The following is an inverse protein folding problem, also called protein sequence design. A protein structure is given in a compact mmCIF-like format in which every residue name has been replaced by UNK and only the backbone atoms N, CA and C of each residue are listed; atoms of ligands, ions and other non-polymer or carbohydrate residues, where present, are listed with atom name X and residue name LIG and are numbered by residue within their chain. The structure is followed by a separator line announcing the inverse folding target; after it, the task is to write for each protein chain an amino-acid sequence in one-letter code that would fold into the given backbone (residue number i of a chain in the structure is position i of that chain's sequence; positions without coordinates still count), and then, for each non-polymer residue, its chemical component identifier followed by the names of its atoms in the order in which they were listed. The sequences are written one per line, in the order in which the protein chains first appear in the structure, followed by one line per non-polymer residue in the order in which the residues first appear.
data_IF_358875284259
#
_entry.id   IF_358875284259
#
_cell.length_a   1.000
_cell.length_b   1.000
_cell.length_c   1.000
_cell.angle_alpha   90.00
_cell.angle_beta   90.00
_cell.angle_gamma   90.00
#
_symmetry.space_group_name_H-M   'P 1'
#
loop_
_entity.id
_entity.type
_entity.pdbx_description
1 polymer ?
#
# COMPACT_ATOMS: atom_id res chain seq x y z
N UNK A 1 -38.88 29.98 18.42
CA UNK A 1 -37.37 28.95 18.78
C UNK A 1 -37.15 27.82 18.56
N UNK A 2 -36.34 27.78 17.35
CA UNK A 2 -35.93 26.52 16.45
C UNK A 2 -35.59 25.60 17.07
N UNK A 3 -36.19 24.40 16.64
CA UNK A 3 -35.61 22.78 17.54
C UNK A 3 -34.46 22.72 16.91
N UNK A 4 -33.17 23.33 17.13
CA UNK A 4 -32.01 23.36 17.10
C UNK A 4 -31.16 21.85 17.17
N UNK A 5 -31.33 21.87 18.70
CA UNK A 5 -31.05 20.52 18.94
C UNK A 5 -31.50 19.25 18.65
N UNK A 6 -32.66 19.14 17.96
CA UNK A 6 -33.20 18.06 17.34
C UNK A 6 -32.27 18.05 16.13
N UNK A 7 -31.94 18.92 15.38
CA UNK A 7 -31.09 18.99 13.79
C UNK A 7 -29.86 18.61 14.37
N UNK A 8 -29.13 19.56 15.11
CA UNK A 8 -28.00 19.28 15.97
C UNK A 8 -27.23 17.57 16.74
N UNK A 9 -28.27 16.86 16.99
CA UNK A 9 -28.27 15.24 17.34
C UNK A 9 -28.15 14.76 15.50
N UNK A 10 -29.27 14.50 15.01
CA UNK A 10 -29.41 14.13 13.40
C UNK A 10 -27.58 14.03 12.75
N UNK A 11 -27.15 15.74 12.88
CA UNK A 11 -25.81 15.62 12.47
C UNK A 11 -25.08 14.92 12.49
N UNK A 12 -24.93 15.10 14.30
CA UNK A 12 -23.90 14.01 15.33
C UNK A 12 -23.91 12.54 14.85
N UNK A 13 -25.79 12.17 14.71
CA UNK A 13 -25.81 10.59 14.17
C UNK A 13 -25.11 10.52 12.81
N UNK A 14 -25.57 11.43 11.86
CA UNK A 14 -25.30 11.10 10.66
C UNK A 14 -23.68 11.22 10.37
N UNK A 15 -22.39 12.16 11.11
CA UNK A 15 -21.21 11.73 10.84
C UNK A 15 -20.86 11.05 11.55
N UNK A 16 -21.22 10.15 12.69
CA UNK A 16 -20.98 8.87 12.97
C UNK A 16 -21.09 8.07 12.69
N UNK A 17 -21.98 7.42 11.52
CA UNK A 17 -22.55 6.70 10.12
C UNK A 17 -21.76 6.69 9.53
N UNK A 18 -21.16 8.07 8.98
CA UNK A 18 -20.33 8.11 7.72
C UNK A 18 -18.91 7.69 8.41
N UNK A 19 -18.26 8.14 9.59
CA UNK A 19 -16.98 7.58 10.11
C UNK A 19 -17.08 6.35 10.02
N UNK A 20 -18.10 5.11 10.75
CA UNK A 20 -18.21 4.24 10.98
C UNK A 20 -17.96 3.63 9.55
N UNK A 21 -18.87 3.76 8.41
CA UNK A 21 -18.85 3.42 6.81
C UNK A 21 -17.46 3.61 6.49
N UNK A 22 -16.67 5.06 6.54
CA UNK A 22 -15.39 5.39 6.13
C UNK A 22 -14.17 4.03 7.19
N UNK A 23 -14.44 4.26 8.21
CA UNK A 23 -13.81 2.64 8.76
C UNK A 23 -13.96 1.31 7.95
N UNK A 24 -14.95 1.13 8.04
CA UNK A 24 -15.68 -0.33 7.49
C UNK A 24 -14.95 -0.48 5.79
N UNK A 25 -14.83 0.58 5.25
CA UNK A 25 -14.17 0.61 3.64
C UNK A 25 -12.67 0.71 3.81
N UNK A 26 -11.93 1.80 4.59
CA UNK A 26 -10.37 1.46 5.30
C UNK A 26 -9.96 0.03 5.73
N UNK A 27 -11.07 -0.63 6.68
CA UNK A 27 -10.48 -1.80 7.47
C UNK A 27 -10.88 -3.20 5.69
N UNK A 28 -11.71 -3.15 5.16
CA UNK A 28 -11.59 -3.94 4.22
C UNK A 28 -10.41 -3.73 3.18
N UNK A 29 -10.23 -2.77 2.39
CA UNK A 29 -9.13 -2.41 2.01
C UNK A 29 -7.61 -2.84 2.88
N UNK A 30 -7.30 -2.62 3.66
CA UNK A 30 -6.37 -3.16 4.47
C UNK A 30 -6.23 -4.60 5.09
N UNK A 31 -7.85 -5.42 4.40
CA UNK A 31 -7.65 -6.76 4.76
C UNK A 31 -7.22 -6.98 3.18
N UNK A 32 -7.59 -6.74 2.30
CA UNK A 32 -7.66 -6.78 0.50
C UNK A 32 -6.41 -7.05 0.42
N UNK A 33 -5.40 -6.01 0.79
CA UNK A 33 -3.79 -5.51 0.91
C UNK A 33 -3.05 -6.87 1.58
N UNK A 34 -3.48 -7.12 3.13
CA UNK A 34 -3.01 -7.79 3.75
C UNK A 34 -2.78 -9.19 3.03
N UNK A 35 -4.02 -9.83 2.56
CA UNK A 35 -4.20 -11.07 2.13
C UNK A 35 -3.60 -11.33 0.57
N UNK A 36 -3.55 -10.60 -0.38
CA UNK A 36 -2.18 -10.26 -1.43
C UNK A 36 -0.94 -10.30 -1.01
N UNK A 37 -0.28 -9.75 -0.05
CA UNK A 37 1.07 -9.57 0.77
C UNK A 37 1.23 -11.20 1.02
N UNK A 38 0.50 -11.82 1.60
CA UNK A 38 0.20 -13.35 2.38
C UNK A 38 0.62 -14.22 0.89
N UNK A 39 0.14 -13.89 -0.32
CA UNK A 39 0.36 -14.49 -1.29
C UNK A 39 1.29 -14.27 -1.95
N UNK A 40 2.05 -13.63 -1.42
CA UNK A 40 3.65 -12.89 -2.28
C UNK A 40 3.36 -11.97 -3.62
N UNK A 41 2.36 -11.01 -3.38
CA UNK A 41 2.02 -10.43 -4.05
C UNK A 41 2.21 -8.46 -3.71
N UNK A 42 2.87 -7.77 -4.15
CA UNK A 42 4.04 -6.94 -4.33
C UNK A 42 2.59 -5.87 -4.44
N UNK A 43 2.46 -4.93 -3.37
CA UNK A 43 1.47 -4.40 -3.27
C UNK A 43 2.06 -2.46 -3.13
N UNK A 44 3.16 -2.44 -3.16
CA UNK A 44 3.80 -1.61 -2.97
C UNK A 44 3.96 -0.83 -4.48
N UNK A 45 4.74 -1.58 -5.76
CA UNK A 45 4.82 -1.10 -6.82
C UNK A 45 6.12 -0.53 -6.76
N UNK A 46 6.54 0.19 -6.00
CA UNK A 46 7.69 0.97 -6.07
C UNK A 46 9.15 0.01 -6.08
N UNK A 47 10.25 0.18 -6.75
CA UNK A 47 11.61 -0.19 -6.93
C UNK A 47 12.67 0.76 -7.22
N UNK A 48 13.75 0.09 -6.51
CA UNK A 48 15.32 1.08 -7.74
C UNK A 48 15.58 -0.45 -8.67
N UNK A 49 16.46 0.07 -9.57
CA UNK A 49 16.90 -0.75 -10.45
C UNK A 49 18.33 -0.59 -10.40
N UNK A 50 19.06 -1.42 -10.81
CA UNK A 50 20.78 -1.63 -10.86
C UNK A 50 21.29 -0.37 -11.11
N UNK A 51 22.65 0.46 -10.92
CA UNK A 51 22.96 1.42 -11.41
C UNK A 51 24.16 1.97 -10.65
N UNK A 52 25.61 1.67 -11.23
CA UNK A 52 26.76 2.54 -10.99
C UNK A 52 27.33 3.48 -11.60
N UNK A 53 27.63 4.60 -10.46
CA UNK A 53 27.81 4.33 -9.47
C UNK A 53 26.19 4.02 -9.05
N UNK A 54 26.17 3.85 -7.55
CA UNK A 54 24.68 3.94 -6.62
C UNK A 54 24.15 5.01 -6.66
N UNK A 55 22.90 5.17 -6.72
CA UNK A 55 22.45 6.97 -6.31
C UNK A 55 21.50 6.69 -4.69
N UNK A 56 21.03 5.54 -4.53
CA UNK A 56 20.10 5.10 -3.37
C UNK A 56 21.05 3.94 -2.96
N UNK A 57 20.22 4.26 -1.44
CA UNK A 57 20.80 2.97 -0.86
C UNK A 57 20.70 1.43 -1.23
N UNK A 58 19.57 1.58 -1.63
CA UNK A 58 18.63 0.25 -2.12
C UNK A 58 19.09 -0.57 -3.11
N UNK A 59 19.78 0.44 -4.02
CA UNK A 59 20.85 -0.10 -5.26
C UNK A 59 21.94 -1.01 -4.88
N UNK A 60 22.60 -0.69 -3.51
CA UNK A 60 23.79 -1.30 -3.45
C UNK A 60 23.90 -2.99 -3.34
N UNK A 61 24.56 -3.52 -3.73
CA UNK A 61 24.73 -5.00 -4.19
C UNK A 61 23.54 -5.19 -5.15
N UNK A 62 23.12 -4.79 -5.89
CA UNK A 62 22.13 -5.01 -7.21
C UNK A 62 23.40 -5.70 -8.80
N UNK A 63 22.83 -6.64 -8.95
CA UNK A 63 23.31 -6.62 -10.39
C UNK A 63 22.62 -6.14 -11.61
N UNK A 64 23.42 -6.23 -12.64
CA UNK A 64 22.86 -5.55 -13.80
C UNK A 64 21.35 -6.29 -14.40
N UNK A 65 20.39 -5.77 -14.39
CA UNK A 65 19.26 -6.16 -14.79
C UNK A 65 18.24 -6.43 -13.41
N UNK A 66 18.84 -6.08 -12.28
CA UNK A 66 17.96 -6.51 -11.00
C UNK A 66 17.46 -5.33 -10.69
N UNK A 67 16.22 -5.40 -10.17
CA UNK A 67 16.19 -4.49 -9.19
C UNK A 67 15.47 -4.72 -7.74
N UNK A 68 15.18 -4.03 -6.79
CA UNK A 68 14.77 -4.09 -5.50
C UNK A 68 13.45 -3.27 -4.96
N UNK A 69 12.80 -3.95 -4.06
CA UNK A 69 11.85 -3.22 -3.53
C UNK A 69 12.04 -1.93 -2.68
N UNK A 70 11.62 -0.41 -2.77
CA UNK A 70 11.64 0.15 -1.95
C UNK A 70 11.03 0.08 -0.33
N UNK A 71 9.84 -0.65 -0.19
CA UNK A 71 9.49 -1.02 1.00
C UNK A 71 9.61 -0.88 2.31
N UNK A 72 10.29 0.74 2.39
CA UNK A 72 11.41 0.93 3.38
C UNK A 72 10.15 0.69 4.98
N UNK A 73 8.52 0.62 5.57
CA UNK A 73 8.14 0.19 6.43
C UNK A 73 7.29 -0.74 7.04
N UNK A 74 7.74 -1.67 5.96
CA UNK A 74 7.05 -3.23 6.20
C UNK A 74 8.07 -4.47 5.61
N UNK A 75 9.44 -3.88 5.47
CA UNK A 75 10.53 -4.85 5.57
C UNK A 75 10.85 -5.71 4.24
N UNK A 76 9.84 -5.33 3.19
CA UNK A 76 10.12 -6.16 2.17
C UNK A 76 10.93 -5.52 1.06
N UNK A 77 12.42 -6.68 1.18
CA UNK A 77 13.60 -6.24 0.41
C UNK A 77 13.75 -7.10 -0.07
N UNK A 78 12.86 -7.61 -1.52
CA UNK A 78 12.89 -8.74 -2.63
C UNK A 78 13.78 -7.79 -3.56
N UNK A 79 14.77 -8.65 -4.16
CA UNK A 79 15.46 -8.72 -5.10
C UNK A 79 14.50 -9.29 -6.36
N UNK A 80 14.01 -8.20 -7.53
CA UNK A 80 13.68 -9.10 -8.69
C UNK A 80 15.05 -9.34 -9.59
N UNK A 81 14.71 -10.66 -10.39
CA UNK A 81 15.70 -10.71 -11.35
C UNK A 81 15.66 -10.17 -12.91
N UNK A 82 14.57 -9.70 -12.95
CA UNK A 82 14.28 -9.42 -14.09
C UNK A 82 12.73 -8.13 -13.88
N UNK A 83 12.83 -7.62 -15.40
CA UNK A 83 11.07 -6.34 -15.33
C UNK A 83 10.17 -8.21 -15.54
N UNK A 84 10.46 -8.75 -16.07
CA UNK A 84 8.88 -10.49 -15.70
C UNK A 84 8.91 -10.59 -14.27
N UNK A 85 9.88 -10.73 -13.61
CA UNK A 85 9.65 -11.19 -12.08
C UNK A 85 8.79 -9.91 -11.71
N UNK A 86 9.31 -8.59 -11.81
CA UNK A 86 8.79 -7.53 -11.15
C UNK A 86 7.33 -7.08 -11.51
N UNK A 87 6.80 -7.29 -12.38
CA UNK A 87 5.94 -7.51 -13.53
C UNK A 87 4.48 -8.76 -12.71
N UNK A 88 4.63 -9.55 -12.87
CA UNK A 88 4.30 -11.17 -12.30
C UNK A 88 4.45 -10.69 -10.56
N UNK A 89 4.87 -10.16 -10.17
CA UNK A 89 4.38 -10.00 -8.76
C UNK A 89 3.76 -9.14 -8.47
N UNK A 90 3.25 -8.62 -9.64
CA UNK A 90 2.09 -7.51 -9.32
C UNK A 90 0.91 -7.71 -10.31
N UNK A 91 0.98 -9.04 -10.60
CA UNK A 91 -0.31 -9.73 -11.65
C UNK A 91 -1.64 -9.88 -11.19
N UNK A 92 -1.98 -9.20 -9.65
CA UNK A 92 -2.89 -10.00 -9.14
C UNK A 92 -3.44 -8.63 -7.94
N UNK A 93 -2.78 -7.43 -8.73
CA UNK A 93 -3.18 -6.24 -7.93
C UNK A 93 -4.73 -5.76 -8.56
#
# INVERSE_FOLDING_TARGET
MHDDWGTDMEAIEDARRDADLEQAAMEREGNRLAALRARGICTHSSGVAYRDPPVYPEQDGLLPRQSRCTEGTAGCTRVFNSDEEWVAAQEAL
#
